data_IF_071740790656
#
_entry.id   IF_071740790656
#
_cell.length_a   1.000
_cell.length_b   1.000
_cell.length_c   1.000
_cell.angle_alpha   90.00
_cell.angle_beta   90.00
_cell.angle_gamma   90.00
#
_symmetry.space_group_name_H-M   'P 1'
#
loop_
_entity.id
_entity.type
_entity.pdbx_description
1 polymer ?
#
# COMPACT_ATOMS: atom_id res chain seq x y z
N UNK A 1 12.46 5.17 -2.14
CA UNK A 1 10.96 5.02 -2.12
C UNK A 1 10.73 4.14 -1.28
N UNK A 2 10.19 4.38 -0.67
CA UNK A 2 9.12 3.35 0.48
C UNK A 2 8.31 2.29 -0.12
N UNK A 3 8.83 1.09 -0.77
CA UNK A 3 7.99 -0.01 -1.26
C UNK A 3 6.60 -0.38 -0.42
N UNK A 4 6.05 -0.13 -1.36
CA UNK A 4 4.41 -0.34 -0.11
C UNK A 4 4.44 -1.51 -0.21
N UNK A 5 4.68 -2.26 -0.96
CA UNK A 5 5.11 -4.27 -1.04
C UNK A 5 5.94 -4.83 0.42
N UNK A 6 7.23 -4.08 0.72
CA UNK A 6 7.56 -4.22 1.49
C UNK A 6 7.13 -3.53 3.22
N UNK A 7 6.31 -2.60 2.87
CA UNK A 7 5.88 -2.56 4.52
C UNK A 7 4.74 -3.13 4.77
N UNK A 8 4.00 -3.62 3.96
CA UNK A 8 3.13 -4.43 3.88
C UNK A 8 3.47 -5.65 4.31
N UNK A 9 4.55 -6.56 3.79
CA UNK A 9 5.47 -7.47 4.25
C UNK A 9 5.92 -7.50 5.45
N UNK A 10 6.65 -6.60 6.04
CA UNK A 10 7.44 -6.31 7.57
C UNK A 10 6.39 -6.47 7.97
N UNK A 11 5.13 -6.32 7.87
CA UNK A 11 4.08 -5.90 8.68
C UNK A 11 2.90 -7.65 8.73
N UNK A 12 3.52 -8.27 7.97
CA UNK A 12 2.81 -9.31 7.63
C UNK A 12 1.54 -9.62 7.37
N UNK A 13 1.09 -8.58 6.39
CA UNK A 13 -0.47 -8.46 5.91
C UNK A 13 -0.56 -8.92 4.45
N UNK A 14 1.36 -9.15 3.66
CA UNK A 14 1.03 -9.76 3.00
C UNK A 14 1.91 -10.65 2.36
N UNK A 15 1.51 -11.59 1.72
CA UNK A 15 2.91 -12.60 1.32
C UNK A 15 3.85 -12.62 0.05
N UNK A 16 2.90 -11.65 -0.98
CA UNK A 16 3.29 -11.55 -2.26
C UNK A 16 2.90 -10.23 -2.63
N UNK A 17 3.62 -9.83 -3.82
CA UNK A 17 3.22 -8.73 -5.03
C UNK A 17 2.20 -9.15 -5.64
N UNK A 18 1.54 -10.50 -5.65
CA UNK A 18 0.10 -10.32 -6.63
C UNK A 18 -0.59 -10.05 -5.75
N UNK A 19 -0.31 -10.79 -4.15
CA UNK A 19 -1.32 -10.83 -3.21
C UNK A 19 -1.66 -9.36 -2.76
N UNK A 20 -0.42 -8.47 -2.88
CA UNK A 20 -0.43 -6.91 -2.49
C UNK A 20 -1.65 -6.54 -3.71
N UNK A 21 -1.06 -6.54 -4.76
CA UNK A 21 -1.37 -5.74 -5.66
C UNK A 21 -3.58 -6.03 -6.33
N UNK A 22 -3.73 -7.45 -6.17
CA UNK A 22 -4.91 -7.60 -5.73
C UNK A 22 -5.51 -7.88 -4.51
N UNK A 23 -5.43 -7.59 -3.38
CA UNK A 23 -6.51 -8.02 -2.11
C UNK A 23 -6.17 -6.47 -1.61
N UNK A 24 -5.46 -5.59 -1.87
CA UNK A 24 -4.90 -4.26 -0.91
C UNK A 24 -5.21 -3.42 -2.03
N UNK A 25 -4.34 -3.30 -3.20
CA UNK A 25 -4.31 -2.61 -4.30
C UNK A 25 -5.72 -2.34 -5.24
N UNK A 26 -6.47 -3.61 -5.10
CA UNK A 26 -7.57 -4.08 -5.81
C UNK A 26 -7.07 -3.64 -7.50
N UNK A 27 -5.97 -3.97 -7.72
CA UNK A 27 -5.38 -3.72 -8.92
C UNK A 27 -5.00 -5.41 -9.54
N UNK A 28 -4.87 -5.32 -11.14
CA UNK A 28 -4.19 -6.43 -11.51
C UNK A 28 -3.26 -7.12 -10.76
N UNK A 29 -2.94 -8.33 -10.47
CA UNK A 29 -2.00 -9.73 -10.29
C UNK A 29 -0.51 -8.96 -10.25
N UNK A 30 -0.34 -8.36 -11.52
CA UNK A 30 0.76 -7.71 -12.08
C UNK A 30 1.25 -6.17 -12.15
N UNK A 31 0.53 -5.77 -11.15
CA UNK A 31 0.47 -3.82 -11.08
C UNK A 31 1.56 -3.23 -10.33
N UNK A 32 1.72 -4.52 -9.20
CA UNK A 32 3.38 -3.93 -8.23
C UNK A 32 4.55 -4.36 -8.85
N UNK A 33 4.65 -5.63 -9.86
CA UNK A 33 5.31 -5.59 -10.86
C UNK A 33 5.74 -4.83 -11.98
N UNK A 34 4.82 -4.19 -12.61
CA UNK A 34 4.92 -3.61 -13.72
C UNK A 34 5.00 -2.37 -13.54
N UNK A 35 5.07 -1.62 -12.23
CA UNK A 35 5.49 -0.19 -12.12
C UNK A 35 4.72 -0.22 -10.18
N UNK A 36 5.49 1.35 -9.85
CA UNK A 36 5.57 1.66 -8.53
C UNK A 36 3.80 1.92 -8.22
N UNK A 37 3.82 1.90 -6.45
CA UNK A 37 2.77 2.08 -6.54
C UNK A 37 1.82 3.93 -6.69
N UNK A 38 0.78 3.70 -7.43
CA UNK A 38 0.00 5.16 -7.59
C UNK A 38 -0.52 5.45 -6.73
N UNK A 39 -0.46 6.69 -6.49
CA UNK A 39 -1.63 7.44 -5.25
C UNK A 39 -2.73 7.16 -5.26
N UNK A 40 -3.60 6.41 -6.25
CA UNK A 40 -4.75 6.06 -6.07
C UNK A 40 -4.92 4.73 -5.83
N UNK A 41 -3.89 3.35 -5.61
CA UNK A 41 -3.72 2.54 -5.10
C UNK A 41 -3.22 2.36 -3.78
N UNK A 42 -2.06 3.56 -2.92
CA UNK A 42 -2.46 3.72 -1.98
C UNK A 42 -3.21 4.25 -1.44
N UNK A 43 -4.07 5.58 -1.68
CA UNK A 43 -5.35 5.63 -1.34
C UNK A 43 -6.68 4.16 -0.78
N UNK A 44 -6.63 3.60 -1.80
CA UNK A 44 -7.45 2.43 -2.08
C UNK A 44 -6.84 1.59 -0.76
N UNK A 45 -5.40 0.97 -0.10
CA UNK A 45 -5.25 0.68 0.72
C UNK A 45 -5.44 1.18 1.78
N UNK A 46 -5.20 2.16 1.78
CA UNK A 46 -5.45 3.20 3.38
C UNK A 46 -7.01 2.70 3.70
N UNK A 47 -8.06 2.89 2.82
CA UNK A 47 -9.34 3.08 3.37
C UNK A 47 -9.81 1.52 3.65
N UNK A 48 -9.15 0.62 3.26
CA UNK A 48 -9.29 -1.17 3.24
C UNK A 48 -8.11 -1.12 4.65
N UNK A 49 -7.09 -0.39 5.22
CA UNK A 49 -7.05 -0.45 6.55
C UNK A 49 -7.40 -0.28 7.45
N UNK A 50 -8.41 1.10 7.28
CA UNK A 50 -9.72 1.34 8.31
C UNK A 50 -11.03 0.87 8.59
N UNK A 51 -11.12 0.47 7.20
CA UNK A 51 -12.01 -0.52 6.88
C UNK A 51 -11.93 -1.87 8.21
N UNK A 52 -10.47 -2.38 7.90
CA UNK A 52 -10.20 -3.43 8.86
C UNK A 52 -9.73 -2.96 10.51
N UNK A 53 -10.05 -1.83 10.84
CA UNK A 53 -9.36 -1.45 12.22
C UNK A 53 -8.27 -1.59 12.51
N UNK A 54 -6.94 -1.49 11.19
CA UNK A 54 -5.80 -1.63 11.52
C UNK A 54 -5.29 0.08 11.52
N UNK A 55 -5.62 0.54 12.78
CA UNK A 55 -5.54 2.52 12.46
C UNK A 55 -4.15 2.46 12.14
N UNK A 56 -3.04 2.10 13.25
CA UNK A 56 -1.59 2.54 13.37
C UNK A 56 -1.52 1.76 12.15
N UNK A 57 -1.65 0.94 11.50
CA UNK A 57 -1.09 0.92 9.62
C UNK A 57 -1.59 1.44 8.95
N UNK A 58 -2.76 2.02 9.26
CA UNK A 58 -3.53 3.00 8.07
C UNK A 58 -2.87 4.59 8.79
N UNK A 59 -2.26 4.79 9.99
CA UNK A 59 -1.60 5.76 9.98
C UNK A 59 -0.52 6.39 9.00
N UNK A 60 0.43 5.01 9.34
CA UNK A 60 1.21 4.96 8.67
C UNK A 60 1.56 4.86 7.40
N UNK A 61 0.61 4.65 6.89
CA UNK A 61 0.36 4.53 5.13
C UNK A 61 -0.04 6.05 5.21
N UNK A 62 -0.61 6.41 5.41
CA UNK A 62 -1.11 8.14 5.20
C UNK A 62 -0.44 9.18 5.36
N UNK A 63 0.67 8.63 6.32
CA UNK A 63 1.97 9.57 6.65
C UNK A 63 2.36 9.04 5.39
N UNK A 64 3.23 8.23 4.45
CA UNK A 64 3.79 7.97 3.67
C UNK A 64 2.91 8.89 2.38
N UNK A 65 2.18 8.64 2.33
CA UNK A 65 1.16 9.64 1.64
C UNK A 65 1.53 10.83 1.41
N UNK A 66 0.97 11.23 2.26
CA UNK A 66 1.13 13.15 2.71
C UNK A 66 2.57 13.29 2.69
N UNK A 67 3.46 13.17 3.14
CA UNK A 67 5.01 13.22 3.32
C UNK A 67 6.05 12.16 2.38
N UNK A 68 5.37 11.63 1.71
CA UNK A 68 6.70 10.89 0.47
C UNK A 68 6.90 11.20 -0.68
N UNK A 69 5.40 12.20 -0.93
CA UNK A 69 5.56 13.14 -2.05
C UNK A 69 6.54 14.20 -2.01
N UNK A 70 6.78 14.78 -0.54
CA UNK A 70 7.42 15.83 -0.69
C UNK A 70 9.30 16.30 -0.94
N UNK A 71 9.26 14.76 -1.46
CA UNK A 71 10.65 15.16 -2.32
C UNK A 71 10.59 14.73 -3.95
N UNK A 72 9.82 15.82 -4.53
CA UNK A 72 10.08 16.35 -5.68
C UNK A 72 10.86 17.48 -5.92
#
# INVERSE_FOLDING_TARGET
MIDLYEFMLKRRLTTSRRHCSTYWCQMAPNYLVVGGPSDTAMITVFRRLVAEGRWGTAYRVAHIILFGQVRR
#
